data_IF_961067750587
#
_entry.id   IF_961067750587
#
_cell.length_a   1.000
_cell.length_b   1.000
_cell.length_c   1.000
_cell.angle_alpha   90.00
_cell.angle_beta   90.00
_cell.angle_gamma   90.00
#
_symmetry.space_group_name_H-M   'P 1'
#
loop_
_entity.id
_entity.type
_entity.pdbx_description
1 polymer ?
#
# COMPACT_ATOMS: atom_id res chain seq x y z
N UNK A 1 4.11 37.42 23.67
CA UNK A 1 4.90 36.17 23.20
C UNK A 1 4.53 35.02 22.87
N UNK A 2 3.32 34.81 21.62
CA UNK A 2 2.53 33.57 21.88
C UNK A 2 3.47 32.21 21.60
N UNK A 3 3.79 31.58 22.70
CA UNK A 3 4.30 30.23 22.36
C UNK A 3 3.32 29.03 21.83
N UNK A 4 3.50 29.05 20.44
CA UNK A 4 2.98 28.53 19.54
C UNK A 4 3.95 26.79 20.22
N UNK A 5 3.02 25.79 20.96
CA UNK A 5 3.24 24.75 21.38
C UNK A 5 3.02 24.12 20.14
N UNK A 6 4.24 23.36 19.20
CA UNK A 6 4.01 22.26 18.11
C UNK A 6 4.05 21.21 18.51
N UNK A 7 2.85 21.02 19.21
CA UNK A 7 2.14 19.15 19.34
C UNK A 7 2.74 18.45 17.93
N UNK A 8 3.79 18.37 17.63
CA UNK A 8 3.95 16.89 17.10
C UNK A 8 3.37 15.76 17.08
N UNK A 9 2.36 15.64 16.15
CA UNK A 9 1.71 14.25 16.38
C UNK A 9 2.71 13.18 16.08
N UNK A 10 2.89 12.58 17.16
CA UNK A 10 3.38 11.27 17.21
C UNK A 10 2.84 9.93 16.88
N UNK A 11 2.50 10.16 15.69
CA UNK A 11 1.82 9.05 14.54
C UNK A 11 3.46 8.19 14.48
N UNK A 12 4.19 8.06 15.01
CA UNK A 12 4.90 6.58 14.99
C UNK A 12 4.31 5.61 15.51
N UNK A 13 3.95 5.04 14.33
CA UNK A 13 3.02 4.08 14.66
C UNK A 13 4.19 2.59 15.42
N UNK A 14 3.90 2.57 16.32
CA UNK A 14 5.04 1.42 17.12
C UNK A 14 5.30 0.12 16.27
N UNK A 15 6.37 0.01 16.55
CA UNK A 15 7.01 -1.43 15.55
C UNK A 15 6.46 -2.45 16.86
N UNK A 16 5.97 -3.77 16.58
CA UNK A 16 5.74 -4.64 17.86
C UNK A 16 7.66 -5.15 17.88
N UNK A 17 6.88 -5.14 19.52
CA UNK A 17 8.34 -5.33 19.65
C UNK A 17 8.51 -7.05 19.45
N UNK A 18 9.61 -7.06 19.05
CA UNK A 18 10.47 -8.48 19.13
C UNK A 18 11.92 -8.84 19.90
N UNK A 19 11.57 -10.26 20.47
CA UNK A 19 12.93 -10.55 21.18
C UNK A 19 13.46 -11.56 20.57
N UNK A 20 13.10 -12.81 19.85
CA UNK A 20 13.93 -13.54 18.75
C UNK A 20 14.65 -12.92 17.81
N UNK A 21 16.20 -12.73 17.95
CA UNK A 21 16.57 -11.94 16.71
C UNK A 21 16.63 -12.63 14.96
N UNK A 22 16.72 -14.02 15.39
CA UNK A 22 15.97 -14.21 14.14
C UNK A 22 15.41 -13.79 13.04
N UNK A 23 13.92 -13.67 14.12
CA UNK A 23 12.23 -13.33 13.74
C UNK A 23 12.85 -11.66 13.49
N UNK A 24 13.89 -10.68 13.93
CA UNK A 24 13.57 -9.44 14.25
C UNK A 24 14.27 -9.26 12.79
N UNK A 25 15.43 -10.27 12.85
CA UNK A 25 15.96 -9.79 11.15
C UNK A 25 15.04 -9.69 10.40
N UNK A 26 14.11 -10.88 10.13
CA UNK A 26 13.24 -11.18 9.03
C UNK A 26 12.40 -9.93 8.86
N UNK A 27 11.84 -9.62 10.15
CA UNK A 27 10.82 -8.76 10.03
C UNK A 27 11.42 -7.08 9.68
N UNK A 28 12.58 -7.24 10.17
CA UNK A 28 13.33 -5.73 9.71
C UNK A 28 13.62 -5.59 8.10
N UNK A 29 14.04 -6.88 7.66
CA UNK A 29 14.62 -7.30 6.21
C UNK A 29 12.96 -7.15 5.08
N UNK A 30 11.49 -7.58 5.62
CA UNK A 30 10.68 -7.24 5.01
C UNK A 30 9.84 -5.89 5.23
N UNK A 31 10.41 -5.18 6.28
CA UNK A 31 9.42 -3.83 6.67
C UNK A 31 10.05 -2.88 5.63
N UNK A 32 11.76 -2.97 5.32
CA UNK A 32 12.76 -2.33 4.98
C UNK A 32 12.82 -2.09 3.30
N UNK A 33 12.55 -3.13 2.68
CA UNK A 33 12.57 -3.71 1.23
C UNK A 33 11.44 -3.11 0.33
N UNK A 34 11.20 -2.66 -0.72
CA UNK A 34 9.91 -2.45 -1.37
C UNK A 34 9.31 -3.78 -1.57
N UNK A 35 8.03 -3.94 -1.68
CA UNK A 35 7.31 -5.16 -2.19
C UNK A 35 6.48 -5.31 -3.29
N UNK A 36 7.30 -5.16 -4.48
CA UNK A 36 7.45 -5.27 -5.51
C UNK A 36 7.72 -6.67 -6.10
N UNK A 37 8.73 -7.31 -5.78
CA UNK A 37 8.78 -8.59 -6.17
C UNK A 37 9.73 -8.89 -4.22
N UNK A 38 9.50 -10.25 -3.50
CA UNK A 38 10.13 -10.79 -2.38
C UNK A 38 10.99 -12.14 -2.80
N UNK A 39 12.91 -11.32 -2.37
CA UNK A 39 13.48 -12.77 -2.97
C UNK A 39 13.21 -13.86 -2.33
N UNK A 40 13.59 -15.17 -3.36
CA UNK A 40 13.53 -16.22 -2.72
C UNK A 40 14.28 -16.60 -1.30
N UNK A 41 15.65 -15.76 -1.42
CA UNK A 41 16.05 -15.72 -0.21
C UNK A 41 15.75 -15.26 1.15
N UNK A 42 15.01 -14.17 0.71
CA UNK A 42 14.48 -14.00 1.96
C UNK A 42 12.99 -14.49 2.21
N UNK A 43 12.35 -15.04 1.29
CA UNK A 43 10.85 -16.49 1.47
C UNK A 43 11.52 -17.00 2.35
N UNK A 44 12.54 -17.81 2.07
CA UNK A 44 13.26 -19.06 3.04
C UNK A 44 13.75 -18.61 4.12
N UNK A 45 14.50 -17.43 4.35
CA UNK A 45 14.57 -16.89 5.62
C UNK A 45 13.76 -16.77 6.49
N UNK A 46 12.59 -15.96 5.81
CA UNK A 46 11.28 -15.69 7.03
C UNK A 46 10.50 -17.14 7.03
N UNK A 47 10.13 -18.17 6.73
CA UNK A 47 9.67 -19.04 6.39
C UNK A 47 10.63 -20.53 7.51
N UNK A 48 11.60 -20.02 7.72
CA UNK A 48 12.58 -20.67 8.60
C UNK A 48 12.40 -20.08 9.88
N UNK A 49 12.37 -18.83 10.01
CA UNK A 49 12.08 -17.66 11.34
C UNK A 49 10.98 -18.36 11.71
N UNK A 50 9.89 -18.12 11.10
CA UNK A 50 8.54 -18.89 11.17
C UNK A 50 8.14 -20.30 11.70
N UNK A 51 9.50 -21.01 11.20
CA UNK A 51 9.20 -22.61 11.50
C UNK A 51 10.09 -22.85 13.15
N UNK A 52 10.41 -22.10 13.10
CA UNK A 52 11.11 -22.24 15.01
C UNK A 52 10.38 -22.24 15.95
N UNK A 53 10.96 -23.16 17.17
CA UNK A 53 10.35 -22.76 18.15
C UNK A 53 10.77 -21.84 18.97
N UNK A 54 10.13 -20.69 19.08
CA UNK A 54 10.42 -19.86 20.21
C UNK A 54 9.65 -19.09 20.82
N UNK A 55 9.71 -19.19 22.19
CA UNK A 55 8.94 -18.54 23.07
C UNK A 55 8.28 -17.00 22.96
N UNK A 56 8.61 -16.19 22.11
CA UNK A 56 8.69 -14.91 21.31
C UNK A 56 7.65 -15.25 20.44
N UNK A 57 6.15 -15.64 21.07
CA UNK A 57 4.72 -16.30 20.22
C UNK A 57 4.29 -14.72 19.50
N UNK A 58 4.66 -13.62 20.05
CA UNK A 58 4.14 -12.35 19.54
C UNK A 58 4.84 -11.75 18.10
N UNK A 59 5.99 -11.56 18.35
CA UNK A 59 6.84 -11.78 17.27
C UNK A 59 6.66 -12.41 16.15
N UNK A 60 6.63 -13.55 16.20
CA UNK A 60 6.03 -14.92 15.26
C UNK A 60 4.88 -14.68 14.85
N UNK A 61 4.03 -14.25 15.28
CA UNK A 61 2.57 -13.91 14.87
C UNK A 61 2.75 -11.83 14.15
N UNK A 62 3.71 -11.38 14.66
CA UNK A 62 4.05 -10.12 13.59
C UNK A 62 4.37 -10.56 12.62
N UNK A 63 5.31 -11.39 12.53
CA UNK A 63 6.30 -12.07 11.44
C UNK A 63 5.51 -12.40 10.30
N UNK A 64 4.76 -13.42 10.94
CA UNK A 64 3.76 -14.18 9.79
C UNK A 64 2.75 -12.72 9.33
N UNK A 65 2.48 -12.39 10.51
CA UNK A 65 1.39 -10.82 9.32
C UNK A 65 1.75 -10.10 8.73
N UNK A 66 3.25 -9.63 8.71
CA UNK A 66 4.29 -8.77 7.54
C UNK A 66 4.22 -9.56 6.63
N UNK A 67 4.93 -10.98 6.39
CA UNK A 67 4.59 -11.93 5.62
C UNK A 67 3.79 -12.02 4.63
N UNK A 68 2.28 -12.65 4.91
CA UNK A 68 1.38 -12.42 4.21
C UNK A 68 1.03 -11.45 3.74
N UNK A 69 1.17 -9.93 4.15
CA UNK A 69 0.85 -8.96 3.93
C UNK A 69 1.70 -8.00 2.58
N UNK A 70 3.15 -8.84 2.40
CA UNK A 70 4.21 -8.71 1.66
C UNK A 70 3.52 -9.73 0.18
N UNK A 71 3.08 -11.07 0.75
CA UNK A 71 2.93 -11.48 -0.62
C UNK A 71 1.52 -11.45 -1.08
N UNK A 72 0.50 -10.75 0.00
CA UNK A 72 -0.83 -10.07 -0.84
C UNK A 72 -0.69 -8.88 -1.64
N UNK A 73 0.35 -8.15 -1.38
CA UNK A 73 1.14 -6.34 -1.85
C UNK A 73 1.45 -6.99 -3.18
N UNK A 74 2.23 -7.68 -3.22
CA UNK A 74 2.65 -8.17 -4.31
C UNK A 74 1.98 -8.65 -5.45
N UNK A 75 0.86 -9.83 -5.38
CA UNK A 75 0.10 -10.48 -6.00
C UNK A 75 -0.84 -8.97 -6.52
N UNK A 76 -1.53 -8.52 -5.60
CA UNK A 76 -2.23 -7.16 -5.96
C UNK A 76 -1.61 -5.98 -6.81
N UNK A 77 -0.53 -5.97 -6.58
CA UNK A 77 0.62 -5.10 -7.05
C UNK A 77 0.25 -5.29 -8.78
N UNK A 78 0.81 -6.55 -9.01
CA UNK A 78 0.82 -7.17 -10.09
C UNK A 78 -0.22 -6.92 -11.05
N UNK A 79 -1.51 -7.09 -10.28
CA UNK A 79 -2.73 -6.76 -10.99
C UNK A 79 -3.21 -5.31 -11.15
N UNK A 80 -2.49 -4.36 -10.52
CA UNK A 80 -2.77 -3.22 -10.18
C UNK A 80 -1.93 -2.31 -11.71
N UNK A 81 -0.86 -3.05 -11.80
CA UNK A 81 0.53 -2.98 -12.76
C UNK A 81 -0.53 -3.12 -14.25
N UNK A 82 -0.89 -4.61 -14.23
CA UNK A 82 -1.65 -5.24 -15.57
C UNK A 82 -2.88 -3.73 -15.93
N UNK A 83 -3.54 -4.07 -14.47
CA UNK A 83 -4.86 -3.16 -14.88
C UNK A 83 -4.30 -1.15 -15.61
N UNK A 84 -2.79 -1.16 -15.19
CA UNK A 84 -2.61 0.41 -15.51
C UNK A 84 -2.33 0.31 -16.93
N UNK A 85 -1.51 -0.82 -17.27
CA UNK A 85 -1.47 -1.35 -18.68
C UNK A 85 -2.43 -1.26 -19.66
N UNK A 86 -3.28 -1.58 -19.43
CA UNK A 86 -4.81 -2.06 -20.08
C UNK A 86 -5.09 -0.30 -20.39
N UNK A 87 -5.03 0.13 -19.16
CA UNK A 87 -5.27 1.79 -19.21
C UNK A 87 -4.78 2.55 -20.61
N UNK A 88 -3.16 2.22 -20.43
CA UNK A 88 -2.28 3.29 -21.05
C UNK A 88 -2.23 2.90 -22.37
N UNK A 89 -3.00 0.97 -22.95
CA UNK A 89 -2.77 0.85 -24.47
C UNK A 89 -4.70 1.46 -24.79
N UNK A 90 -5.35 1.90 -24.18
CA UNK A 90 -6.53 2.30 -24.36
C UNK A 90 -6.25 4.34 -24.54
N UNK A 91 -5.90 4.25 -23.42
CA UNK A 91 -5.91 5.98 -23.27
C UNK A 91 -5.02 6.79 -23.62
N UNK A 92 -3.62 6.05 -24.12
CA UNK A 92 -2.37 6.14 -24.50
C UNK A 92 -1.60 6.93 -23.25
N UNK A 93 -0.39 6.47 -23.04
CA UNK A 93 0.74 6.76 -21.90
C UNK A 93 0.57 8.08 -21.04
N UNK A 94 0.19 9.24 -21.61
CA UNK A 94 -0.29 10.32 -21.32
C UNK A 94 -1.93 10.70 -21.42
N UNK A 95 -2.65 9.71 -21.60
CA UNK A 95 -4.29 10.12 -22.09
C UNK A 95 -4.33 11.00 -22.57
N UNK A 96 -4.09 10.89 -24.02
CA UNK A 96 -4.02 11.32 -25.05
C UNK A 96 -5.66 11.17 -25.69
N UNK A 97 -6.03 10.13 -25.04
CA UNK A 97 -7.24 9.33 -26.02
C UNK A 97 -8.57 9.07 -24.83
N UNK A 98 -9.15 10.71 -24.66
CA UNK A 98 -9.92 10.77 -23.50
C UNK A 98 -11.53 10.12 -23.77
N UNK A 99 -11.66 8.87 -24.46
CA UNK A 99 -12.81 8.28 -24.76
C UNK A 99 -13.64 7.61 -22.95
N UNK A 100 -14.74 6.90 -22.99
CA UNK A 100 -15.53 6.59 -22.51
C UNK A 100 -14.90 5.41 -21.95
N UNK A 101 -14.36 4.70 -20.80
CA UNK A 101 -13.54 3.72 -20.11
C UNK A 101 -14.80 2.65 -20.78
N UNK A 102 -14.35 1.90 -21.06
CA UNK A 102 -15.24 0.04 -21.41
C UNK A 102 -15.43 -0.07 -19.94
N UNK A 103 -16.63 -0.56 -20.32
CA UNK A 103 -17.67 -1.14 -18.63
C UNK A 103 -16.44 -1.88 -18.18
N UNK A 104 -16.38 -3.31 -18.62
CA UNK A 104 -15.06 -3.74 -17.87
C UNK A 104 -14.16 -3.13 -17.57
N UNK A 105 -13.62 -2.40 -17.71
CA UNK A 105 -12.46 -1.66 -17.47
C UNK A 105 -12.66 -0.82 -16.45
N UNK A 106 -13.90 -0.07 -16.07
CA UNK A 106 -15.14 0.52 -14.98
C UNK A 106 -15.07 -0.08 -13.57
N UNK A 107 -15.74 -1.58 -14.00
CA UNK A 107 -15.72 -2.64 -12.97
C UNK A 107 -14.30 -3.22 -12.50
N UNK A 108 -13.82 -3.63 -13.22
CA UNK A 108 -12.18 -3.99 -12.32
C UNK A 108 -11.68 -3.04 -11.99
N UNK A 109 -11.53 -1.49 -11.97
CA UNK A 109 -11.06 -0.47 -11.26
C UNK A 109 -12.10 -0.11 -10.11
N UNK A 110 -13.52 0.04 -10.35
CA UNK A 110 -13.64 -0.10 -8.50
C UNK A 110 -13.76 -1.23 -8.26
N UNK A 111 -13.49 -2.69 -8.66
CA UNK A 111 -13.47 -3.58 -7.51
C UNK A 111 -11.63 -3.27 -7.08
N UNK A 112 -10.80 -3.18 -7.50
CA UNK A 112 -9.66 -3.03 -7.27
C UNK A 112 -9.59 -1.97 -6.34
N UNK A 113 -10.09 -1.11 -6.15
CA UNK A 113 -10.72 0.15 -5.39
C UNK A 113 -11.32 -0.32 -3.89
N UNK A 114 -12.40 -0.58 -4.27
CA UNK A 114 -13.06 -1.62 -3.42
C UNK A 114 -11.87 -2.86 -2.38
N UNK A 115 -11.40 -3.18 -3.47
CA UNK A 115 -10.52 -4.12 -2.46
C UNK A 115 -9.64 -3.41 -1.78
N UNK A 116 -9.13 -2.86 -2.66
CA UNK A 116 -7.82 -1.62 -1.94
C UNK A 116 -8.34 -0.97 -0.21
N UNK A 117 -9.44 -1.06 -0.36
CA UNK A 117 -10.21 0.00 0.77
C UNK A 117 -10.38 -1.12 1.83
N UNK A 118 -10.89 -2.10 1.46
CA UNK A 118 -11.23 -2.99 2.49
C UNK A 118 -10.15 -3.85 3.07
N UNK A 119 -8.44 -3.68 2.37
CA UNK A 119 -7.80 -4.37 2.85
C UNK A 119 -7.30 -3.41 3.76
N UNK A 120 -7.28 -2.37 3.25
CA UNK A 120 -6.60 -1.37 4.58
C UNK A 120 -7.33 -1.19 5.87
N UNK A 121 -8.92 -1.04 5.35
CA UNK A 121 -9.89 -1.36 7.08
C UNK A 121 -10.16 -2.58 7.59
N UNK A 122 -9.35 -3.34 7.04
CA UNK A 122 -9.18 -5.27 7.95
C UNK A 122 -7.70 -5.29 8.88
N UNK A 123 -7.21 -3.98 9.02
CA UNK A 123 -6.06 -3.74 9.80
C UNK A 123 -6.17 -3.81 11.22
N UNK A 124 -5.87 -4.13 12.46
CA UNK A 124 -6.15 -3.97 13.32
C UNK A 124 -5.78 -2.58 14.07
N UNK A 125 -6.31 -2.31 15.13
CA UNK A 125 -5.58 -0.96 15.75
C UNK A 125 -4.00 -0.94 16.20
N UNK A 126 -3.42 -2.28 16.52
CA UNK A 126 -2.19 -2.71 17.14
C UNK A 126 -1.06 -2.91 15.59
N UNK A 127 -2.14 -2.80 14.52
CA UNK A 127 -1.50 -3.32 12.85
C UNK A 127 -1.05 -2.18 11.92
N UNK A 128 -1.08 -0.67 13.04
CA UNK A 128 -1.25 0.47 12.29
C UNK A 128 0.24 0.48 11.46
N UNK A 129 1.61 -0.13 11.82
CA UNK A 129 2.70 0.18 11.16
C UNK A 129 2.53 -0.63 9.75
N UNK A 130 1.78 -1.63 10.14
CA UNK A 130 1.82 -2.94 8.45
C UNK A 130 0.34 -2.12 7.71
N UNK A 131 -0.49 -1.67 8.09
CA UNK A 131 -1.46 -0.83 7.19
C UNK A 131 -0.51 0.08 6.45
N UNK A 132 0.04 0.76 7.39
CA UNK A 132 0.73 1.68 6.63
C UNK A 132 2.10 1.99 5.65
N UNK A 133 2.48 0.30 5.81
CA UNK A 133 3.48 -0.24 5.00
C UNK A 133 2.80 -0.55 4.22
N UNK A 134 1.22 -1.34 3.69
CA UNK A 134 0.55 -1.67 2.84
C UNK A 134 0.06 -0.52 2.01
N UNK A 135 -0.36 0.57 2.30
CA UNK A 135 -0.86 2.08 2.14
C UNK A 135 0.25 2.46 0.94
N UNK A 136 1.69 2.49 1.92
CA UNK A 136 3.05 2.84 0.99
C UNK A 136 3.30 2.00 -0.37
N UNK A 137 3.11 1.05 -0.18
CA UNK A 137 3.41 -0.35 -1.07
C UNK A 137 2.11 -0.14 -1.95
N UNK A 138 0.65 -0.17 -1.96
CA UNK A 138 0.06 -0.21 -3.29
C UNK A 138 -0.12 1.10 -3.43
N UNK A 139 -0.34 2.33 -2.61
CA UNK A 139 -0.77 3.70 -2.62
C UNK A 139 -0.42 4.31 -3.91
N UNK A 140 0.71 4.21 -4.04
CA UNK A 140 1.67 4.80 -5.30
C UNK A 140 0.60 3.94 -6.78
N UNK A 141 0.92 2.69 -6.83
CA UNK A 141 0.21 2.21 -7.73
C UNK A 141 -1.43 2.52 -8.11
N UNK A 142 -1.85 2.78 -7.26
CA UNK A 142 -3.89 3.57 -7.16
C UNK A 142 -3.58 4.49 -7.81
N UNK A 143 -2.50 5.41 -7.31
CA UNK A 143 -2.32 6.63 -8.08
C UNK A 143 -2.18 6.73 -9.34
N UNK A 144 -1.46 5.73 -9.74
CA UNK A 144 -0.67 5.32 -11.12
C UNK A 144 -2.41 5.42 -11.83
N UNK A 145 -2.77 4.24 -11.51
CA UNK A 145 -4.33 4.04 -11.77
C UNK A 145 -5.66 5.42 -12.10
N UNK A 146 -5.78 6.11 -10.87
CA UNK A 146 -6.64 7.06 -10.58
C UNK A 146 -5.62 8.67 -11.70
N UNK A 147 -4.94 8.73 -12.13
CA UNK A 147 -4.45 9.39 -12.87
C UNK A 147 -4.62 9.44 -14.29
N UNK A 148 -4.90 8.07 -14.92
CA UNK A 148 -5.54 7.66 -16.03
C UNK A 148 -6.96 7.19 -16.37
N UNK A 149 -7.86 7.79 -15.06
CA UNK A 149 -9.00 7.84 -14.86
C UNK A 149 -9.69 9.18 -15.16
N UNK A 150 -10.89 9.38 -15.74
CA UNK A 150 -11.40 10.55 -15.36
C UNK A 150 -13.07 9.96 -15.68
N UNK A 151 -13.80 10.82 -14.41
CA UNK A 151 -15.06 10.42 -14.35
C UNK A 151 -15.47 9.43 -13.72
N UNK A 152 -14.67 8.73 -12.87
CA UNK A 152 -15.04 7.53 -11.64
C UNK A 152 -15.62 7.86 -10.71
N UNK A 153 -16.11 9.04 -10.27
CA UNK A 153 -16.40 9.39 -9.18
C UNK A 153 -15.42 10.13 -8.05
N UNK A 154 -16.14 10.74 -7.64
CA UNK A 154 -14.82 11.47 -6.08
C UNK A 154 -15.00 11.05 -5.07
N UNK A 155 -14.90 9.57 -4.61
CA UNK A 155 -14.52 8.56 -3.97
C UNK A 155 -12.90 7.90 -3.83
N UNK A 156 -12.57 8.75 -5.18
CA UNK A 156 -11.36 8.64 -5.91
C UNK A 156 -10.25 9.67 -5.56
N UNK A 157 -10.76 10.68 -4.69
CA UNK A 157 -10.41 12.02 -4.36
C UNK A 157 -9.50 11.22 -3.18
N UNK A 158 -10.31 10.23 -2.46
CA UNK A 158 -9.60 9.63 -0.72
C UNK A 158 -8.38 8.94 -1.29
N UNK A 159 -7.92 8.06 -2.54
CA UNK A 159 -6.47 8.10 -2.61
C UNK A 159 -5.78 8.76 -2.65
N UNK A 160 -4.85 9.06 -1.38
CA UNK A 160 -4.02 10.16 -1.36
C UNK A 160 -2.72 9.76 -0.59
N UNK A 161 -1.10 10.08 -1.44
CA UNK A 161 -0.48 9.87 -0.49
C UNK A 161 -0.38 10.49 0.57
N UNK A 162 -0.24 9.22 1.98
CA UNK A 162 0.23 9.41 3.44
C UNK A 162 1.99 10.02 2.73
N UNK A 163 1.74 11.28 3.25
CA UNK A 163 3.42 11.89 2.35
C UNK A 163 3.55 12.96 1.62
N UNK A 164 2.64 13.33 1.16
CA UNK A 164 1.75 14.62 0.51
C UNK A 164 0.73 15.20 0.72
N UNK A 165 0.26 15.25 1.78
CA UNK A 165 -0.76 16.21 2.55
C UNK A 165 0.19 17.50 2.74
N UNK A 166 0.63 18.00 1.95
CA UNK A 166 1.14 19.18 1.20
C UNK A 166 1.34 19.61 -0.19
N UNK A 167 1.10 18.75 -0.72
CA UNK A 167 1.33 18.93 -2.44
C UNK A 167 -0.22 18.28 -3.34
N UNK A 168 -1.09 17.69 -2.52
CA UNK A 168 -2.14 17.55 -3.23
C UNK A 168 -3.19 18.39 -3.32
N UNK A 169 -2.77 19.58 -3.17
CA UNK A 169 -3.72 20.99 -3.41
C UNK A 169 -3.30 21.80 -4.22
N UNK A 170 -2.66 21.43 -5.42
CA UNK A 170 -2.36 22.45 -6.39
C UNK A 170 -2.17 21.55 -7.83
N UNK A 171 -3.17 20.72 -8.31
CA UNK A 171 -3.63 20.93 -9.80
C UNK A 171 -4.36 20.80 -10.20
N UNK A 172 -5.44 21.20 -10.72
CA UNK A 172 -6.39 21.21 -11.65
C UNK A 172 -7.86 20.80 -11.15
N UNK A 173 -8.20 22.29 -10.18
CA UNK A 173 -9.72 22.65 -10.92
C UNK A 173 -9.65 23.77 -11.92
N UNK A 174 -9.55 23.52 -13.08
CA UNK A 174 -10.23 24.18 -13.92
C UNK A 174 -10.43 23.74 -15.09
N UNK A 175 -11.16 22.80 -15.60
CA UNK A 175 -12.07 22.51 -16.76
C UNK A 175 -12.73 22.43 -16.54
N UNK A 176 -13.53 24.23 -16.68
CA UNK A 176 -15.36 24.51 -16.95
C UNK A 176 -15.10 26.10 -16.80
#
# INVERSE_FOLDING_TARGET
MLSLKRTFSVNTSQLPRITDPDIESAFKDLMAMSWDEIPDSLVNETKKALSKSTDDKAGQEALANIFRAAEASVEFGAVLVSLRMALDDLCGVTGENVARLPEYLEDAIKAAYKRYMTYLESFGPDEAYLRKKVETELGTKMIHLKMRCSGIGSEWGKITLLGTSGISGSYIEQRA
#
